data_IF_745420866997
#
_entry.id   IF_745420866997
#
_cell.length_a   1.000
_cell.length_b   1.000
_cell.length_c   1.000
_cell.angle_alpha   90.00
_cell.angle_beta   90.00
_cell.angle_gamma   90.00
#
_symmetry.space_group_name_H-M   'P 1'
#
loop_
_entity.id
_entity.type
_entity.pdbx_description
1 polymer ?
#
# COMPACT_ATOMS: atom_id res chain seq x y z
N UNK A 1 -6.40 10.39 3.44
CA UNK A 1 -6.46 8.93 3.74
C UNK A 1 -6.93 9.15 5.06
N UNK A 2 -8.16 8.42 5.72
CA UNK A 2 -8.95 8.39 6.92
C UNK A 2 -8.00 7.53 7.96
N UNK A 3 -8.35 7.81 8.99
CA UNK A 3 -7.45 7.72 10.37
C UNK A 3 -8.35 6.70 11.28
N UNK A 4 -7.18 5.33 11.20
CA UNK A 4 -7.22 4.43 12.24
C UNK A 4 -7.76 4.49 14.11
N UNK A 5 -7.08 5.34 13.94
CA UNK A 5 -6.71 5.45 15.51
C UNK A 5 -7.38 6.81 15.95
N UNK A 6 -7.89 6.80 17.29
CA UNK A 6 -8.02 7.82 17.72
C UNK A 6 -7.07 8.30 18.74
N UNK A 7 -7.35 10.20 19.05
CA UNK A 7 -6.21 10.23 19.61
C UNK A 7 -5.75 9.93 20.62
N UNK A 8 -7.10 9.19 21.72
CA UNK A 8 -7.02 8.75 22.95
C UNK A 8 -6.12 7.43 22.49
N UNK A 9 -6.55 6.84 21.62
CA UNK A 9 -5.29 5.52 21.57
C UNK A 9 -4.02 5.96 21.41
N UNK A 10 -3.25 6.80 20.42
CA UNK A 10 -2.04 7.39 20.26
C UNK A 10 -1.83 7.62 21.41
N UNK A 11 -2.07 8.66 22.39
CA UNK A 11 -2.22 9.00 23.86
C UNK A 11 -1.63 8.01 24.60
N UNK A 12 -2.17 6.74 24.52
CA UNK A 12 -2.09 5.73 25.14
C UNK A 12 -0.89 4.49 24.67
N UNK A 13 -0.48 4.91 23.30
CA UNK A 13 0.68 4.07 22.64
C UNK A 13 1.73 5.11 23.16
N UNK A 14 2.04 6.25 22.94
CA UNK A 14 3.07 7.15 23.08
C UNK A 14 3.30 7.16 24.30
N UNK A 15 2.66 6.87 25.41
CA UNK A 15 2.99 6.14 26.96
C UNK A 15 3.25 5.13 27.14
N UNK A 16 3.01 4.15 26.61
CA UNK A 16 3.65 2.75 26.64
C UNK A 16 5.08 3.08 26.05
N UNK A 17 5.12 3.86 25.00
CA UNK A 17 6.48 3.66 24.27
C UNK A 17 7.92 4.63 25.30
N UNK A 18 6.99 5.00 26.74
CA UNK A 18 7.97 6.11 27.52
C UNK A 18 8.07 7.51 27.13
N UNK A 19 6.66 7.84 26.37
CA UNK A 19 6.57 9.27 26.35
C UNK A 19 5.86 9.97 27.12
N UNK A 20 6.31 11.49 26.83
CA UNK A 20 5.02 11.98 27.70
C UNK A 20 3.58 12.07 26.60
N UNK A 21 2.57 12.55 27.36
CA UNK A 21 1.26 12.94 26.68
C UNK A 21 1.67 13.98 25.43
N UNK A 22 0.73 13.72 24.60
CA UNK A 22 1.14 14.69 23.32
C UNK A 22 0.08 15.21 23.08
N UNK A 23 0.00 16.63 22.20
CA UNK A 23 -1.40 17.23 22.28
C UNK A 23 -2.06 16.98 20.99
N UNK A 24 -3.03 17.89 20.53
CA UNK A 24 -4.07 17.32 19.27
C UNK A 24 -3.16 17.81 17.97
N UNK A 25 -2.86 18.83 18.25
CA UNK A 25 -1.65 19.60 17.63
C UNK A 25 -0.43 18.76 16.98
N UNK A 26 0.27 17.91 17.64
CA UNK A 26 1.46 17.14 17.60
C UNK A 26 1.27 16.10 17.32
N UNK A 27 0.12 15.49 17.69
CA UNK A 27 -0.33 14.05 16.42
C UNK A 27 -0.67 14.17 15.31
N UNK A 28 -1.80 15.47 14.90
CA UNK A 28 -1.63 15.73 13.41
C UNK A 28 -0.66 16.03 12.98
N UNK A 29 0.40 16.74 13.30
CA UNK A 29 1.70 17.02 12.56
C UNK A 29 2.84 15.48 12.77
N UNK A 30 2.73 14.93 13.31
CA UNK A 30 3.33 13.60 13.60
C UNK A 30 2.58 12.71 12.50
N UNK A 31 1.26 12.48 12.06
CA UNK A 31 0.18 11.57 11.13
C UNK A 31 0.79 12.26 10.16
N UNK A 32 0.86 13.92 9.68
CA UNK A 32 1.31 14.25 8.71
C UNK A 32 2.43 13.75 8.19
N UNK A 33 3.44 13.90 9.03
CA UNK A 33 5.07 13.41 8.79
C UNK A 33 5.32 12.21 8.08
N UNK A 34 4.35 11.13 8.75
CA UNK A 34 3.72 9.88 8.50
C UNK A 34 3.83 9.78 6.96
N UNK A 35 2.43 10.31 6.87
CA UNK A 35 2.20 10.29 5.54
C UNK A 35 3.10 10.64 4.66
N UNK A 36 3.27 11.87 4.47
CA UNK A 36 4.51 12.22 3.68
C UNK A 36 5.73 11.19 3.02
N UNK A 37 6.15 10.50 4.09
CA UNK A 37 6.81 9.76 4.27
C UNK A 37 6.89 8.57 3.76
N UNK A 38 5.64 8.23 3.89
CA UNK A 38 4.75 6.93 2.86
C UNK A 38 4.40 7.01 1.83
N UNK A 39 4.20 7.89 1.46
CA UNK A 39 3.88 8.33 -0.07
C UNK A 39 5.05 8.66 -0.91
N UNK A 40 6.40 9.18 0.12
CA UNK A 40 7.45 9.44 -0.62
C UNK A 40 8.02 8.05 -0.84
N UNK A 41 7.72 7.11 0.00
CA UNK A 41 8.61 5.35 0.01
C UNK A 41 7.49 4.97 -0.84
N UNK A 42 6.02 4.98 -1.25
CA UNK A 42 5.49 4.33 -2.48
C UNK A 42 5.77 5.05 -3.73
N UNK A 43 5.99 6.41 -3.91
CA UNK A 43 6.21 7.13 -5.11
C UNK A 43 8.03 7.08 -5.36
N UNK A 44 8.54 6.44 -4.87
CA UNK A 44 9.84 6.43 -4.96
C UNK A 44 10.35 5.71 -6.29
N UNK A 45 11.35 5.93 -7.19
CA UNK A 45 11.49 5.37 -8.29
C UNK A 45 12.10 3.83 -8.19
N UNK A 46 11.62 3.17 -8.98
CA UNK A 46 11.98 1.50 -8.94
C UNK A 46 13.01 1.23 -9.96
N UNK A 47 14.32 0.62 -9.12
CA UNK A 47 15.58 0.49 -9.96
C UNK A 47 15.81 -0.96 -10.33
N UNK A 48 16.28 -1.02 -11.49
CA UNK A 48 16.94 -2.90 -11.13
C UNK A 48 15.60 -3.38 -11.75
N UNK A 49 15.89 -4.98 -11.85
CA UNK A 49 15.55 -5.93 -12.59
C UNK A 49 14.55 -6.75 -11.54
N UNK A 50 13.26 -6.62 -11.54
CA UNK A 50 12.55 -7.23 -10.33
C UNK A 50 11.47 -8.43 -10.94
N UNK A 51 12.34 -9.91 -11.21
CA UNK A 51 11.61 -11.15 -11.96
C UNK A 51 10.74 -11.58 -11.41
N UNK A 52 10.25 -11.58 -10.09
CA UNK A 52 9.11 -12.17 -9.28
C UNK A 52 8.18 -11.10 -8.74
N UNK A 53 7.13 -10.95 -8.64
CA UNK A 53 6.05 -10.16 -7.79
C UNK A 53 5.00 -10.38 -7.59
N UNK A 54 4.97 -10.78 -6.18
CA UNK A 54 3.73 -11.31 -5.50
C UNK A 54 2.99 -9.52 -5.59
N UNK A 55 1.44 -10.58 -5.64
CA UNK A 55 0.70 -9.43 -5.84
C UNK A 55 -0.64 -9.64 -4.57
N UNK A 56 -0.99 -9.35 -3.52
CA UNK A 56 -2.16 -9.86 -2.66
C UNK A 56 -2.99 -8.42 -2.22
N UNK A 57 -3.65 -9.08 -1.88
CA UNK A 57 -5.31 -8.15 -1.69
C UNK A 57 -5.94 -8.56 -0.41
N UNK A 58 -5.92 -7.45 0.75
CA UNK A 58 -6.60 -7.82 2.22
C UNK A 58 -7.84 -6.69 2.13
N UNK A 59 -8.60 -7.33 2.49
CA UNK A 59 -10.06 -6.11 2.60
C UNK A 59 -10.17 -6.27 4.42
N UNK A 60 -10.40 -5.06 4.55
CA UNK A 60 -10.19 -4.02 5.90
C UNK A 60 -11.57 -3.23 5.69
N UNK A 61 -11.86 -3.36 7.24
CA UNK A 61 -13.17 -2.42 7.09
C UNK A 61 -13.17 -1.26 8.10
N UNK A 62 -13.48 -0.40 7.15
CA UNK A 62 -12.95 1.10 7.52
C UNK A 62 -14.21 1.57 7.81
N UNK A 63 -14.40 2.76 8.54
CA UNK A 63 -15.42 3.58 8.71
C UNK A 63 -15.57 5.07 7.93
N UNK A 64 -16.36 5.27 7.04
CA UNK A 64 -16.63 6.03 6.46
C UNK A 64 -17.78 6.77 6.35
N UNK A 65 -17.71 7.78 6.83
CA UNK A 65 -19.67 8.98 7.04
C UNK A 65 -20.17 8.16 7.34
N UNK A 66 -19.75 7.56 8.78
CA UNK A 66 -20.77 6.94 9.81
C UNK A 66 -20.78 5.68 9.65
N UNK A 67 -20.76 5.09 8.12
CA UNK A 67 -20.97 3.84 7.78
C UNK A 67 -19.68 2.86 8.03
N UNK A 68 -19.41 1.44 7.96
CA UNK A 68 -18.45 0.71 7.87
C UNK A 68 -18.80 -0.12 6.44
N UNK A 69 -17.51 0.50 5.76
CA UNK A 69 -17.42 -0.53 4.28
C UNK A 69 -16.46 -0.89 4.24
N UNK A 70 -16.04 -2.08 3.51
CA UNK A 70 -14.96 -2.79 3.28
C UNK A 70 -13.83 -2.10 2.01
N UNK A 71 -12.76 -1.94 2.39
CA UNK A 71 -11.81 -1.43 1.39
C UNK A 71 -10.88 -2.63 0.82
N UNK A 72 -10.06 -2.76 -0.18
CA UNK A 72 -9.34 -3.68 -0.55
C UNK A 72 -7.82 -2.98 -0.10
N UNK A 73 -7.11 -3.62 0.47
CA UNK A 73 -5.64 -3.10 0.30
C UNK A 73 -4.93 -4.27 -0.57
N UNK A 74 -4.28 -3.57 -1.41
CA UNK A 74 -3.35 -3.95 -2.52
C UNK A 74 -1.96 -3.63 -2.77
N UNK A 75 -1.53 -4.60 -2.20
CA UNK A 75 0.63 -4.26 -1.80
C UNK A 75 1.04 -5.64 -2.97
N UNK A 76 2.05 -5.10 -3.54
CA UNK A 76 2.86 -6.05 -4.44
C UNK A 76 4.60 -5.44 -3.77
N UNK A 77 4.59 -7.42 -3.31
CA UNK A 77 6.29 -7.50 -3.41
C UNK A 77 6.92 -7.76 -4.29
N UNK A 78 8.59 -7.51 -4.47
CA UNK A 78 8.98 -7.74 -5.69
C UNK A 78 10.56 -8.41 -4.95
N UNK A 79 10.56 -9.56 -5.49
CA UNK A 79 11.90 -10.03 -5.77
C UNK A 79 13.15 -9.65 -6.73
N UNK A 80 14.26 -8.92 -6.35
CA UNK A 80 15.26 -8.52 -7.22
C UNK A 80 16.03 -9.29 -7.69
N UNK A 81 16.98 -9.02 -8.71
CA UNK A 81 18.04 -10.45 -9.55
C UNK A 81 18.94 -11.09 -7.98
N UNK A 82 18.82 -10.02 -7.20
CA UNK A 82 19.84 -10.56 -6.06
C UNK A 82 19.29 -11.38 -5.15
N UNK A 83 17.89 -11.50 -5.61
CA UNK A 83 17.20 -12.16 -4.10
C UNK A 83 16.70 -11.68 -3.39
N UNK A 84 16.58 -9.80 -3.49
CA UNK A 84 16.12 -9.20 -2.19
C UNK A 84 14.85 -9.10 -2.13
N UNK A 85 14.08 -9.04 -1.36
CA UNK A 85 12.59 -8.84 -1.30
C UNK A 85 11.94 -7.25 -0.55
N UNK A 86 11.33 -6.43 -1.29
CA UNK A 86 10.73 -5.43 -0.95
C UNK A 86 9.68 -5.13 -1.80
N UNK A 87 8.71 -4.71 -0.80
CA UNK A 87 7.44 -3.94 -0.83
C UNK A 87 7.43 -2.85 -2.52
N UNK A 88 7.22 -3.03 -3.14
CA UNK A 88 7.19 -2.09 -4.07
C UNK A 88 5.99 -1.28 -4.46
N UNK A 89 4.98 -1.62 -3.93
CA UNK A 89 3.79 -0.69 -4.17
C UNK A 89 2.56 -0.81 -2.84
N UNK A 90 1.71 0.11 -2.93
CA UNK A 90 0.35 -0.54 -2.25
C UNK A 90 -0.63 0.61 -2.49
N UNK A 91 -1.44 -0.21 -2.98
CA UNK A 91 -3.15 1.07 -2.84
C UNK A 91 -4.32 0.53 -2.24
N UNK A 92 -4.96 1.44 -1.92
CA UNK A 92 -6.56 0.98 -1.26
C UNK A 92 -7.18 1.59 -2.37
N UNK A 93 -8.57 0.15 -2.50
CA UNK A 93 -9.74 0.74 -3.31
C UNK A 93 -10.76 0.19 -2.75
N UNK A 94 -11.84 0.40 -3.37
CA UNK A 94 -13.30 -0.12 -2.97
C UNK A 94 -13.58 -1.18 -3.44
N UNK A 95 -12.82 -1.69 -4.90
CA UNK A 95 -12.78 -3.21 -5.38
C UNK A 95 -11.66 -3.32 -6.01
N UNK A 96 -11.79 -5.18 -5.95
CA UNK A 96 -10.83 -5.59 -6.83
C UNK A 96 -11.09 -5.80 -8.69
N UNK A 97 -11.96 -4.53 -8.77
CA UNK A 97 -12.15 -4.70 -10.55
C UNK A 97 -10.73 -4.57 -11.31
N UNK A 98 -10.69 -5.14 -12.43
CA UNK A 98 -10.01 -5.02 -13.67
C UNK A 98 -8.95 -3.53 -13.76
N UNK A 99 -9.76 -2.42 -13.59
CA UNK A 99 -9.41 -1.07 -13.79
C UNK A 99 -8.42 -0.34 -13.03
N UNK A 100 -9.23 -1.12 -11.63
CA UNK A 100 -8.20 -0.60 -10.16
C UNK A 100 -6.56 -1.90 -10.71
N UNK A 101 -6.64 -2.66 -10.47
CA UNK A 101 -5.60 -3.47 -10.97
C UNK A 101 -4.34 -2.66 -12.25
N UNK A 102 -5.26 -2.49 -13.05
CA UNK A 102 -4.44 -2.17 -14.29
C UNK A 102 -3.71 -0.81 -14.17
N UNK A 103 -4.65 0.08 -12.95
CA UNK A 103 -3.40 1.77 -12.90
C UNK A 103 -3.33 0.98 -11.99
N UNK A 104 -2.76 0.06 -10.95
CA UNK A 104 -2.04 -0.26 -10.20
C UNK A 104 -0.59 -1.19 -10.60
N UNK A 105 -1.00 -1.38 -11.41
CA UNK A 105 0.71 -2.08 -12.10
C UNK A 105 0.93 -0.95 -13.29
N UNK A 106 0.12 -0.32 -13.71
CA UNK A 106 0.78 1.18 -14.05
C UNK A 106 1.92 1.86 -14.23
N UNK A 107 0.98 2.08 -12.35
CA UNK A 107 1.63 2.94 -11.57
C UNK A 107 3.06 2.40 -11.56
N UNK A 108 3.53 0.87 -10.81
CA UNK A 108 4.64 0.82 -10.99
C UNK A 108 5.19 1.04 -12.08
N UNK A 109 5.03 0.34 -13.02
CA UNK A 109 5.96 0.34 -14.23
C UNK A 109 6.07 1.68 -14.94
N UNK A 110 5.12 2.87 -14.63
CA UNK A 110 5.76 4.29 -14.70
C UNK A 110 7.20 4.99 -14.05
N UNK A 111 6.79 3.99 -12.21
CA UNK A 111 7.70 3.62 -11.57
C UNK A 111 9.23 3.51 -11.75
N UNK A 112 9.52 2.51 -12.82
CA UNK A 112 10.45 1.72 -13.06
C UNK A 112 10.44 0.51 -12.89
N UNK A 113 8.95 -0.01 -12.76
CA UNK A 113 9.42 -1.77 -12.51
C UNK A 113 9.44 -2.15 -13.93
N UNK A 114 10.12 -3.05 -14.13
CA UNK A 114 10.77 -3.96 -15.25
C UNK A 114 11.27 -5.68 -15.18
N UNK A 115 11.37 -6.28 -16.72
CA UNK A 115 12.49 -7.57 -15.80
C UNK A 115 11.07 -8.68 -15.41
N UNK A 116 9.76 -8.02 -15.53
CA UNK A 116 8.67 -9.45 -14.33
C UNK A 116 8.77 -10.29 -15.25
N UNK A 117 8.75 -11.60 -14.75
CA UNK A 117 9.07 -13.03 -15.68
C UNK A 117 7.61 -14.12 -14.81
N UNK A 118 7.57 -13.40 -13.84
CA UNK A 118 7.01 -14.22 -12.80
C UNK A 118 5.48 -13.68 -11.94
N UNK A 119 4.81 -13.45 -11.79
CA UNK A 119 3.58 -12.63 -10.93
C UNK A 119 3.20 -13.74 -10.23
N UNK A 120 2.51 -13.85 -9.23
CA UNK A 120 1.99 -14.80 -7.98
C UNK A 120 1.06 -14.04 -7.35
N UNK A 121 -0.24 -14.39 -7.54
CA UNK A 121 -0.97 -13.74 -6.80
C UNK A 121 -2.48 -15.04 -6.91
N UNK A 122 -3.68 -14.69 -5.89
CA UNK A 122 -4.73 -15.28 -5.89
C UNK A 122 -5.49 -15.08 -7.32
N UNK A 123 -5.40 -16.20 -7.90
CA UNK A 123 -6.42 -16.78 -9.23
C UNK A 123 -8.12 -15.72 -9.46
N UNK A 124 -7.51 -14.49 -9.53
CA UNK A 124 -8.17 -13.15 -9.48
C UNK A 124 -8.58 -12.80 -10.96
N UNK A 125 -9.83 -13.21 -11.45
CA UNK A 125 -9.91 -12.50 -13.11
C UNK A 125 -9.41 -11.31 -13.37
N UNK A 126 -9.56 -10.44 -12.17
CA UNK A 126 -9.56 -9.18 -13.07
C UNK A 126 -7.53 -9.14 -12.72
N UNK A 127 -6.94 -9.51 -11.90
CA UNK A 127 -5.68 -9.36 -11.44
C UNK A 127 -5.05 -10.01 -12.88
N UNK A 128 -5.69 -11.09 -13.76
CA UNK A 128 -5.07 -11.98 -14.58
C UNK A 128 -5.25 -11.15 -16.03
N UNK A 129 -6.13 -10.38 -16.18
CA UNK A 129 -6.54 -9.39 -16.86
C UNK A 129 -5.84 -8.16 -16.98
N UNK A 130 -5.78 -7.76 -15.94
CA UNK A 130 -4.63 -6.47 -15.63
C UNK A 130 -2.77 -6.66 -16.12
N UNK A 131 -2.83 -7.98 -15.67
CA UNK A 131 -1.26 -8.57 -15.96
C UNK A 131 -1.30 -8.83 -17.28
N UNK A 132 -1.86 -9.26 -18.19
CA UNK A 132 -1.92 -9.37 -19.39
C UNK A 132 -1.54 -8.60 -20.18
N UNK A 133 -2.43 -7.22 -19.66
CA UNK A 133 -2.41 -6.04 -20.44
C UNK A 133 -1.41 -5.19 -19.98
N UNK A 134 -0.55 -4.90 -18.66
CA UNK A 134 0.58 -4.19 -19.07
C UNK A 134 1.78 -5.15 -18.58
N UNK A 135 1.71 -6.15 -17.84
CA UNK A 135 3.35 -6.76 -17.92
C UNK A 135 3.02 -7.90 -19.06
#
# INVERSE_FOLDING_TARGET
MSRAFSTRSVDDLVKAMGMSGISRSQVSRLCQEIDEKVRAFLDRPIEGDWPYLWIDATYVKVRQAGRIVSVAVIIAVGVNSDGRREVLGMEVGTSEAEPIWTEFLRKLTRRGLRGVKLVISDAHEGIKAAVSKVL
#
